data_IF_844208161820
#
_entry.id   IF_844208161820
#
_cell.length_a   1.000
_cell.length_b   1.000
_cell.length_c   1.000
_cell.angle_alpha   90.00
_cell.angle_beta   90.00
_cell.angle_gamma   90.00
#
_symmetry.space_group_name_H-M   'P 1'
#
loop_
_entity.id
_entity.type
_entity.pdbx_description
1 polymer ?
#
# COMPACT_ATOMS: atom_id res chain seq x y z
N UNK A 1 9.11 -35.63 34.32
CA UNK A 1 8.91 -35.79 35.45
C UNK A 1 10.49 -36.02 35.68
N UNK A 2 11.10 -35.52 34.78
CA UNK A 2 12.71 -35.57 35.09
C UNK A 2 13.67 -37.63 35.15
N UNK A 3 12.45 -37.96 35.56
CA UNK A 3 12.76 -39.70 35.18
C UNK A 3 13.14 -40.09 34.12
N UNK A 4 12.48 -39.82 32.82
CA UNK A 4 13.18 -40.17 31.69
C UNK A 4 13.50 -39.46 30.85
N UNK A 5 15.19 -39.72 30.59
CA UNK A 5 16.49 -38.64 30.38
C UNK A 5 16.27 -39.01 28.38
N UNK A 6 15.63 -39.78 27.75
CA UNK A 6 15.86 -40.43 26.82
C UNK A 6 14.75 -40.90 26.09
N UNK A 7 13.86 -40.08 25.19
CA UNK A 7 12.78 -40.68 24.60
C UNK A 7 13.14 -40.69 23.07
N UNK A 8 12.76 -42.64 22.73
CA UNK A 8 13.00 -42.49 21.27
C UNK A 8 11.68 -42.84 20.64
N UNK A 9 11.50 -42.75 19.37
CA UNK A 9 9.85 -42.89 18.48
C UNK A 9 10.47 -42.59 17.42
N UNK A 10 9.04 -43.28 16.43
CA UNK A 10 9.19 -42.77 15.09
C UNK A 10 8.68 -41.22 15.11
N UNK A 11 8.29 -40.56 13.46
CA UNK A 11 7.83 -39.71 13.01
C UNK A 11 6.38 -39.64 13.44
N UNK A 12 5.35 -41.00 12.89
CA UNK A 12 4.64 -41.29 12.60
C UNK A 12 4.00 -41.27 14.18
N UNK A 13 4.52 -41.79 15.25
CA UNK A 13 3.59 -41.74 16.77
C UNK A 13 4.50 -40.46 17.10
N UNK A 14 5.18 -39.57 17.31
CA UNK A 14 5.87 -38.73 17.86
C UNK A 14 5.89 -37.24 17.43
N UNK A 15 5.87 -37.60 16.02
CA UNK A 15 5.68 -36.26 15.33
C UNK A 15 5.20 -35.06 15.40
N UNK A 16 3.76 -36.14 15.36
CA UNK A 16 2.21 -35.14 15.75
C UNK A 16 1.47 -35.55 17.36
N UNK A 17 1.13 -34.37 18.02
CA UNK A 17 0.15 -34.84 19.32
C UNK A 17 0.92 -34.97 20.41
N UNK A 18 2.37 -34.88 20.41
CA UNK A 18 3.38 -35.65 21.58
C UNK A 18 3.59 -34.26 22.14
N UNK A 19 3.78 -33.79 23.29
CA UNK A 19 3.89 -32.51 24.48
C UNK A 19 4.59 -33.15 25.54
N UNK A 20 5.90 -32.79 24.63
CA UNK A 20 7.30 -33.14 25.98
C UNK A 20 8.38 -32.37 25.96
N UNK A 21 7.86 -30.69 25.61
CA UNK A 21 8.66 -29.71 25.55
C UNK A 21 9.40 -29.16 26.55
N UNK A 22 8.73 -29.10 27.34
CA UNK A 22 9.01 -28.46 28.94
C UNK A 22 10.56 -28.59 29.31
N UNK A 23 11.23 -29.76 29.34
CA UNK A 23 12.23 -30.10 29.86
C UNK A 23 13.31 -30.48 28.50
N UNK A 24 12.91 -30.33 27.19
CA UNK A 24 13.60 -31.21 26.65
C UNK A 24 14.43 -30.07 26.11
N UNK A 25 15.93 -30.95 26.10
CA UNK A 25 17.24 -30.17 25.24
C UNK A 25 17.64 -30.32 24.37
N UNK A 26 17.43 -31.55 24.08
CA UNK A 26 18.29 -31.70 22.59
C UNK A 26 17.16 -32.56 21.65
N UNK A 27 17.24 -32.23 20.38
CA UNK A 27 16.17 -33.78 19.33
C UNK A 27 17.41 -33.89 18.74
N UNK A 28 17.50 -35.49 18.27
CA UNK A 28 18.41 -36.07 17.37
C UNK A 28 17.33 -36.80 16.46
N UNK A 29 17.72 -36.37 15.35
CA UNK A 29 17.12 -36.73 13.70
C UNK A 29 18.16 -37.56 13.40
N UNK A 30 17.82 -39.63 13.60
CA UNK A 30 18.90 -40.21 13.00
C UNK A 30 18.36 -41.07 11.87
N UNK A 31 17.08 -40.20 11.33
CA UNK A 31 16.79 -40.52 9.98
C UNK A 31 16.34 -39.13 9.62
N UNK A 32 16.46 -39.04 8.04
CA UNK A 32 15.61 -38.16 6.95
C UNK A 32 14.24 -38.27 6.75
N UNK A 33 13.24 -37.42 7.00
CA UNK A 33 11.84 -37.51 6.34
C UNK A 33 11.61 -37.38 5.10
N UNK A 34 10.57 -37.88 4.55
CA UNK A 34 10.83 -37.38 3.11
C UNK A 34 9.62 -36.43 2.97
N UNK A 35 8.97 -35.69 3.88
CA UNK A 35 8.61 -34.17 3.87
C UNK A 35 9.00 -32.90 4.51
N UNK A 36 8.99 -32.04 4.03
CA UNK A 36 9.60 -31.05 5.15
C UNK A 36 8.96 -30.47 6.10
N UNK A 37 7.52 -31.02 6.37
CA UNK A 37 6.50 -30.48 7.01
C UNK A 37 6.65 -31.70 8.17
N UNK A 38 7.35 -32.89 7.90
CA UNK A 38 8.43 -34.13 8.67
C UNK A 38 9.30 -33.15 9.70
N UNK A 39 9.70 -32.31 9.37
CA UNK A 39 10.66 -31.72 10.05
C UNK A 39 10.21 -30.61 10.53
N UNK A 40 10.07 -30.01 10.19
CA UNK A 40 9.39 -29.02 10.84
C UNK A 40 8.48 -29.06 11.66
N UNK A 41 7.93 -30.20 12.14
CA UNK A 41 6.46 -30.65 12.85
C UNK A 41 7.97 -31.54 14.22
N UNK A 42 8.87 -32.46 13.70
CA UNK A 42 10.12 -32.89 14.89
C UNK A 42 10.39 -32.05 15.69
N UNK A 43 10.89 -30.83 14.76
CA UNK A 43 11.82 -29.60 15.40
C UNK A 43 10.80 -28.61 16.05
N UNK A 44 9.37 -28.45 15.85
CA UNK A 44 8.39 -27.87 16.30
C UNK A 44 8.21 -28.80 18.32
N UNK A 45 8.59 -29.90 18.10
CA UNK A 45 8.64 -30.48 19.68
C UNK A 45 9.26 -29.59 20.48
N UNK A 46 10.74 -29.36 20.07
CA UNK A 46 11.48 -28.68 21.09
C UNK A 46 11.31 -27.29 20.92
N UNK A 47 11.36 -26.47 19.69
CA UNK A 47 10.92 -25.24 19.50
C UNK A 47 9.89 -25.15 19.53
N UNK A 48 9.34 -24.44 20.78
CA UNK A 48 8.02 -24.27 21.35
C UNK A 48 7.53 -23.68 22.04
N UNK A 49 6.68 -22.65 22.78
CA UNK A 49 5.98 -21.71 23.80
C UNK A 49 6.12 -23.18 25.15
N UNK A 50 6.95 -22.97 25.83
CA UNK A 50 6.53 -23.68 27.02
C UNK A 50 8.06 -24.48 27.45
N UNK A 51 8.80 -24.14 26.43
CA UNK A 51 10.10 -24.82 26.56
C UNK A 51 10.81 -23.72 28.18
N UNK A 52 11.70 -24.30 29.10
CA UNK A 52 12.14 -24.15 30.39
C UNK A 52 13.77 -23.38 29.59
N UNK A 53 14.04 -24.42 28.77
CA UNK A 53 15.50 -23.96 28.55
C UNK A 53 15.53 -22.90 27.22
N UNK A 54 16.71 -21.72 27.72
CA UNK A 54 16.93 -20.84 27.58
C UNK A 54 17.60 -21.27 25.94
N UNK A 55 18.40 -22.27 25.73
CA UNK A 55 18.94 -22.77 24.43
C UNK A 55 18.45 -24.45 24.52
N UNK A 56 18.26 -24.45 23.43
CA UNK A 56 17.41 -25.86 22.75
C UNK A 56 18.74 -26.75 21.25
N UNK A 57 19.03 -27.93 21.12
CA UNK A 57 19.96 -28.13 20.12
C UNK A 57 19.17 -29.39 19.26
N UNK A 58 19.16 -29.14 17.76
CA UNK A 58 18.99 -29.96 16.91
C UNK A 58 19.93 -30.32 16.18
N UNK A 59 20.18 -32.00 16.68
CA UNK A 59 21.11 -32.90 15.97
C UNK A 59 20.67 -33.65 14.98
N UNK A 60 21.33 -32.97 13.77
CA UNK A 60 20.79 -34.08 12.20
C UNK A 60 22.07 -35.18 11.85
N UNK A 61 22.11 -36.42 12.55
CA UNK A 61 22.68 -37.57 11.40
C UNK A 61 22.33 -37.47 10.08
N UNK A 62 23.79 -38.28 9.34
CA UNK A 62 23.76 -38.45 7.93
C UNK A 62 25.30 -38.99 7.94
N UNK A 63 25.35 -39.86 7.47
CA UNK A 63 26.73 -40.94 6.87
C UNK A 63 27.15 -41.04 5.25
N UNK A 64 28.14 -40.04 5.53
CA UNK A 64 28.88 -39.77 4.20
C UNK A 64 28.44 -41.02 2.79
N UNK A 65 28.65 -40.32 2.04
CA UNK A 65 28.33 -41.19 0.57
C UNK A 65 27.29 -41.62 0.56
N UNK A 66 26.29 -42.08 1.02
CA UNK A 66 25.01 -42.57 1.33
C UNK A 66 23.69 -42.12 0.53
N UNK A 67 22.41 -42.38 0.73
CA UNK A 67 21.76 -42.00 0.33
C UNK A 67 20.29 -40.88 0.88
N UNK A 68 21.10 -40.68 2.29
CA UNK A 68 21.20 -39.25 2.93
C UNK A 68 20.87 -37.99 2.42
N UNK A 69 22.46 -38.10 1.56
CA UNK A 69 22.34 -37.23 0.36
C UNK A 69 21.13 -36.79 -0.47
N UNK A 70 20.76 -37.87 -1.47
CA UNK A 70 19.12 -37.80 -2.32
C UNK A 70 18.36 -37.38 -1.17
N UNK A 71 17.77 -37.43 -0.22
CA UNK A 71 17.16 -37.31 0.62
C UNK A 71 16.88 -35.96 1.01
N UNK A 72 18.17 -35.35 1.30
CA UNK A 72 18.22 -34.03 1.38
C UNK A 72 18.04 -33.14 0.68
N UNK A 73 18.56 -33.27 -0.51
CA UNK A 73 18.15 -32.96 -2.01
C UNK A 73 16.47 -33.17 -2.65
N UNK A 74 15.96 -33.77 -2.22
CA UNK A 74 14.75 -34.16 -2.41
C UNK A 74 13.65 -33.00 -1.42
N UNK A 75 14.30 -32.80 -0.01
CA UNK A 75 13.67 -32.18 0.56
C UNK A 75 13.78 -30.71 0.39
N UNK A 76 14.89 -30.65 0.21
CA UNK A 76 15.42 -29.00 -0.21
C UNK A 76 14.68 -28.42 -1.91
N UNK A 77 14.34 -29.56 -2.73
CA UNK A 77 13.47 -28.91 -3.62
C UNK A 77 12.27 -28.84 -3.61
N UNK A 78 11.25 -30.09 -2.47
CA UNK A 78 10.25 -29.81 -2.01
C UNK A 78 9.72 -28.11 -1.49
N UNK A 79 10.68 -27.92 -0.56
CA UNK A 79 11.08 -26.63 0.49
C UNK A 79 10.84 -25.55 -0.46
N UNK A 80 11.71 -25.56 -1.45
CA UNK A 80 11.87 -24.31 -2.45
C UNK A 80 10.85 -24.75 -3.39
N UNK A 81 9.70 -24.94 -3.85
CA UNK A 81 8.22 -25.38 -4.07
C UNK A 81 7.58 -24.89 -3.47
N UNK A 82 7.61 -25.29 -2.22
CA UNK A 82 6.53 -24.43 -1.14
C UNK A 82 6.68 -23.07 -0.82
N UNK A 83 7.83 -23.12 -1.10
CA UNK A 83 7.84 -21.09 -0.54
C UNK A 83 7.57 -20.54 -1.78
N UNK A 84 7.77 -20.64 -2.50
CA UNK A 84 7.51 -20.36 -4.45
C UNK A 84 5.42 -19.92 -4.04
N UNK A 85 4.98 -20.93 -3.82
CA UNK A 85 3.37 -21.08 -3.53
C UNK A 85 3.52 -20.14 -2.43
N UNK A 86 3.74 -20.42 -1.39
CA UNK A 86 3.24 -19.67 -0.08
C UNK A 86 3.70 -18.04 0.02
N UNK A 87 4.36 -17.98 -0.67
CA UNK A 87 5.14 -16.74 -0.56
C UNK A 87 4.28 -15.45 -1.43
N UNK A 88 3.64 -16.13 -2.23
CA UNK A 88 2.49 -15.16 -3.09
C UNK A 88 3.25 -13.84 -3.86
N UNK A 89 4.12 -13.85 -3.82
CA UNK A 89 5.31 -13.51 -4.97
C UNK A 89 5.09 -13.85 -6.07
N UNK A 90 4.34 -12.80 -6.53
CA UNK A 90 3.94 -13.34 -8.32
C UNK A 90 5.04 -14.31 -8.46
N UNK A 91 4.62 -15.89 -9.36
CA UNK A 91 5.10 -16.70 -9.93
C UNK A 91 5.94 -16.47 -11.29
N UNK A 92 6.00 -15.08 -11.94
CA UNK A 92 6.13 -14.81 -13.59
C UNK A 92 7.37 -14.07 -13.27
N UNK A 93 7.82 -13.09 -12.26
CA UNK A 93 9.13 -12.33 -12.76
C UNK A 93 9.77 -12.10 -11.08
N UNK A 94 9.70 -13.01 -10.31
CA UNK A 94 10.33 -13.00 -9.22
C UNK A 94 11.74 -14.14 -9.20
N UNK A 95 13.15 -13.40 -8.61
CA UNK A 95 13.97 -14.52 -7.99
C UNK A 95 13.39 -15.32 -7.41
N UNK A 96 14.16 -16.46 -7.28
CA UNK A 96 14.01 -17.75 -5.79
C UNK A 96 14.33 -16.89 -4.75
N UNK A 97 13.22 -16.60 -3.82
CA UNK A 97 13.16 -16.32 -2.41
C UNK A 97 14.41 -17.79 -2.09
N UNK A 98 15.37 -16.94 -1.26
CA UNK A 98 16.22 -18.13 -0.92
C UNK A 98 15.38 -18.23 0.63
N UNK A 99 14.91 -19.99 0.43
CA UNK A 99 14.49 -19.99 2.23
C UNK A 99 15.57 -20.47 3.00
N UNK A 100 15.60 -19.96 4.35
CA UNK A 100 16.81 -20.89 5.04
C UNK A 100 16.85 -22.16 5.32
N UNK A 101 15.51 -23.16 5.30
CA UNK A 101 15.16 -24.22 5.46
C UNK A 101 15.87 -24.94 4.19
N UNK A 102 15.74 -24.17 2.91
CA UNK A 102 16.09 -24.99 1.78
C UNK A 102 17.99 -24.87 1.94
N UNK A 103 18.15 -23.92 2.15
CA UNK A 103 19.70 -23.68 2.41
C UNK A 103 20.62 -24.67 3.34
N UNK A 104 19.56 -25.00 4.65
CA UNK A 104 19.98 -25.63 5.48
C UNK A 104 20.01 -27.19 4.97
N UNK A 105 18.62 -28.18 4.47
CA UNK A 105 18.87 -28.87 4.00
C UNK A 105 20.38 -29.07 2.61
N UNK A 106 20.41 -28.01 1.80
CA UNK A 106 21.76 -27.92 1.06
C UNK A 106 23.42 -28.11 1.56
N UNK A 107 23.51 -27.60 2.87
CA UNK A 107 24.36 -27.09 3.35
C UNK A 107 24.69 -29.07 4.24
N UNK A 108 23.40 -29.07 4.83
CA UNK A 108 23.44 -31.04 4.98
C UNK A 108 23.95 -31.92 3.68
N UNK A 109 22.93 -31.46 2.70
CA UNK A 109 23.76 -32.37 1.72
C UNK A 109 25.35 -32.23 1.42
N UNK A 110 25.92 -31.23 0.70
CA UNK A 110 27.16 -31.09 0.59
C UNK A 110 28.04 -31.84 1.85
N UNK A 111 28.01 -31.70 3.68
CA UNK A 111 28.16 -32.68 4.43
C UNK A 111 28.50 -34.15 3.98
N UNK A 112 27.46 -34.41 2.90
CA UNK A 112 27.15 -35.93 2.86
C UNK A 112 28.27 -36.02 1.88
N UNK A 113 27.87 -35.49 0.60
CA UNK A 113 28.90 -35.95 -0.49
C UNK A 113 30.41 -36.13 0.15
N UNK A 114 31.25 -35.36 1.14
CA UNK A 114 32.24 -35.32 1.32
C UNK A 114 33.20 -34.65 0.11
N UNK A 115 32.48 -33.98 -0.63
CA UNK A 115 33.57 -33.36 -1.79
C UNK A 115 33.93 -31.79 -1.32
N UNK A 116 34.46 -31.00 -1.13
CA UNK A 116 35.03 -29.59 -0.94
C UNK A 116 34.34 -29.08 -2.30
N UNK A 117 34.35 -29.37 -3.42
CA UNK A 117 33.74 -28.45 -4.35
C UNK A 117 32.64 -28.53 -4.68
N UNK A 118 31.90 -29.01 -4.08
CA UNK A 118 30.39 -29.46 -3.87
C UNK A 118 29.93 -28.08 -2.86
N UNK A 119 30.57 -28.21 -2.14
CA UNK A 119 30.50 -27.05 -1.01
C UNK A 119 30.41 -25.54 -1.66
N UNK A 120 31.57 -25.70 -2.41
CA UNK A 120 32.29 -24.09 -3.59
C UNK A 120 31.26 -23.99 -4.09
N UNK A 121 30.74 -24.72 -4.93
CA UNK A 121 29.59 -24.73 -5.85
C UNK A 121 28.33 -23.99 -5.42
N UNK A 122 27.94 -24.71 -4.11
CA UNK A 122 26.71 -23.86 -3.26
C UNK A 122 26.80 -22.89 -3.11
N UNK A 123 28.33 -22.19 -2.49
CA UNK A 123 28.06 -21.30 -2.10
C UNK A 123 28.10 -19.98 -3.44
N UNK A 124 29.08 -20.71 -4.31
CA UNK A 124 28.13 -19.69 -5.99
C UNK A 124 27.12 -20.01 -6.07
N UNK A 125 26.36 -20.82 -5.54
CA UNK A 125 24.64 -20.89 -6.32
C UNK A 125 24.02 -19.79 -5.40
N UNK A 126 23.89 -19.62 -4.26
CA UNK A 126 23.44 -18.62 -3.35
C UNK A 126 23.95 -17.38 -3.39
N UNK A 127 25.26 -17.05 -4.31
CA UNK A 127 25.70 -15.94 -4.75
C UNK A 127 24.94 -15.72 -5.95
N UNK A 128 24.81 -16.47 -6.61
CA UNK A 128 24.44 -16.14 -7.97
C UNK A 128 22.64 -16.21 -7.72
N UNK A 129 21.79 -16.35 -6.48
CA UNK A 129 20.97 -16.77 -6.58
C UNK A 129 20.57 -14.63 -6.14
N UNK A 130 21.68 -14.72 -5.03
CA UNK A 130 21.39 -13.00 -4.74
C UNK A 130 21.41 -12.10 -5.74
N UNK A 131 22.18 -12.25 -6.81
CA UNK A 131 22.64 -11.25 -7.51
C UNK A 131 21.04 -11.19 -8.79
N UNK A 132 20.34 -12.79 -8.91
CA UNK A 132 19.71 -12.87 -9.50
C UNK A 132 18.25 -11.83 -8.89
N UNK A 133 18.15 -11.98 -7.97
CA UNK A 133 17.15 -10.83 -7.25
C UNK A 133 17.75 -9.45 -7.38
N UNK A 134 18.62 -8.99 -7.15
CA UNK A 134 19.04 -7.66 -7.37
C UNK A 134 19.22 -7.06 -8.38
N UNK A 135 19.27 -8.24 -9.55
CA UNK A 135 18.96 -7.71 -10.78
C UNK A 135 17.45 -7.76 -11.11
N UNK A 136 17.01 -8.74 -10.57
CA UNK A 136 15.12 -8.61 -10.76
C UNK A 136 14.76 -7.79 -10.48
N UNK A 137 15.27 -6.64 -8.98
CA UNK A 137 14.62 -5.57 -8.45
C UNK A 137 15.12 -4.44 -8.94
N UNK A 138 16.82 -4.27 -10.22
CA UNK A 138 17.21 -3.37 -10.61
C UNK A 138 15.95 -3.62 -11.86
N UNK A 139 15.98 -4.25 -12.51
CA UNK A 139 15.37 -4.22 -13.53
C UNK A 139 13.80 -3.67 -13.37
N UNK A 140 13.04 -3.96 -12.26
CA UNK A 140 11.65 -3.64 -11.80
C UNK A 140 11.61 -1.64 -11.45
N UNK A 141 12.80 -1.51 -10.86
CA UNK A 141 13.00 -0.03 -10.56
C UNK A 141 12.78 0.70 -12.11
N UNK A 142 13.93 0.05 -12.64
CA UNK A 142 14.19 0.87 -14.27
C UNK A 142 12.54 0.62 -15.39
N UNK A 143 11.43 -0.40 -14.94
CA UNK A 143 10.20 -0.61 -16.33
C UNK A 143 9.57 0.36 -14.88
N UNK A 144 9.93 0.98 -13.63
CA UNK A 144 8.54 1.99 -12.87
C UNK A 144 9.03 3.48 -13.52
N UNK A 145 9.93 3.63 -13.48
CA UNK A 145 10.04 4.87 -13.94
C UNK A 145 10.45 4.68 -15.56
N UNK A 146 10.25 4.10 -16.35
CA UNK A 146 10.48 3.82 -17.86
C UNK A 146 8.83 3.96 -17.98
N UNK A 147 7.76 3.49 -16.99
CA UNK A 147 6.63 3.66 -17.07
C UNK A 147 5.94 5.08 -16.38
N UNK A 148 6.50 6.12 -15.77
CA UNK A 148 6.55 6.94 -15.10
C UNK A 148 6.88 7.96 -16.54
N UNK A 149 7.92 8.21 -16.93
CA UNK A 149 8.70 8.85 -17.95
C UNK A 149 7.68 8.70 -18.82
N UNK A 150 6.56 7.65 -19.64
CA UNK A 150 6.34 7.60 -20.76
C UNK A 150 4.77 7.44 -20.74
N UNK A 151 3.84 7.21 -19.21
CA UNK A 151 3.09 7.16 -19.39
C UNK A 151 2.67 8.53 -18.37
N UNK A 152 2.90 8.89 -17.55
CA UNK A 152 2.73 8.78 -16.10
C UNK A 152 2.86 10.38 -15.93
N UNK A 153 3.84 11.00 -16.11
CA UNK A 153 4.09 12.07 -16.08
C UNK A 153 3.41 13.04 -17.39
N UNK A 154 3.41 12.33 -18.55
CA UNK A 154 2.93 13.28 -19.50
C UNK A 154 1.70 13.56 -19.41
N UNK A 155 1.04 12.39 -18.58
CA UNK A 155 -0.68 12.50 -18.48
C UNK A 155 -1.00 13.25 -18.07
N UNK A 156 -0.09 13.41 -16.69
CA UNK A 156 -0.02 14.66 -15.57
C UNK A 156 -0.11 15.98 -15.66
N UNK A 157 0.83 16.08 -17.14
CA UNK A 157 1.27 17.49 -18.00
C UNK A 157 0.34 17.64 -18.35
N UNK A 158 -0.50 17.16 -18.90
CA UNK A 158 -1.33 17.15 -20.31
C UNK A 158 -2.77 17.50 -19.13
N UNK A 159 -3.11 16.68 -17.80
CA UNK A 159 -3.98 17.07 -17.16
C UNK A 159 -3.73 18.28 -16.51
N UNK A 160 -2.31 18.97 -15.96
CA UNK A 160 -2.05 20.13 -15.39
C UNK A 160 -2.23 21.36 -16.59
N UNK A 161 -2.07 21.04 -17.80
CA UNK A 161 -2.25 22.07 -19.32
C UNK A 161 -3.81 22.33 -19.30
N UNK A 162 -4.30 21.54 -18.97
CA UNK A 162 -5.89 21.84 -18.94
C UNK A 162 -6.22 22.51 -18.10
N UNK A 163 -6.22 21.58 -16.62
CA UNK A 163 -6.37 22.78 -15.35
C UNK A 163 -5.75 24.02 -16.12
N UNK A 164 -4.95 24.68 -15.99
CA UNK A 164 -4.44 25.99 -16.32
C UNK A 164 -5.65 26.83 -17.41
N UNK A 165 -5.79 25.89 -18.09
CA UNK A 165 -6.40 26.53 -19.42
C UNK A 165 -8.43 26.90 -18.79
N UNK A 166 -8.28 25.63 -17.88
CA UNK A 166 -9.78 25.89 -17.47
C UNK A 166 -9.96 27.41 -15.98
N UNK A 167 -8.95 27.12 -15.33
CA UNK A 167 -8.41 28.42 -14.52
C UNK A 167 -8.20 29.61 -14.94
N UNK A 168 -7.61 30.17 -15.97
CA UNK A 168 -7.42 31.39 -16.42
C UNK A 168 -8.95 31.57 -17.71
N UNK A 169 -9.79 30.34 -17.80
CA UNK A 169 -11.41 30.64 -18.41
C UNK A 169 -12.24 30.98 -17.00
N UNK A 170 -12.31 30.60 -16.03
CA UNK A 170 -13.24 30.77 -15.12
C UNK A 170 -12.14 32.22 -14.56
N UNK A 171 -11.19 32.41 -14.72
CA UNK A 171 -10.64 33.69 -14.39
C UNK A 171 -11.70 34.98 -15.07
N UNK A 172 -11.59 34.98 -16.36
CA UNK A 172 -12.12 35.91 -17.22
C UNK A 172 -13.40 35.54 -16.62
N UNK A 173 -14.73 34.38 -16.83
CA UNK A 173 -15.81 35.01 -16.19
C UNK A 173 -15.74 35.67 -14.89
N UNK A 174 -14.99 35.73 -13.76
CA UNK A 174 -14.59 35.89 -12.47
C UNK A 174 -14.01 38.25 -12.94
N UNK A 175 -13.22 37.98 -14.06
CA UNK A 175 -12.94 39.59 -14.06
C UNK A 175 -14.54 40.30 -14.88
N UNK A 176 -14.86 39.56 -15.41
CA UNK A 176 -16.69 40.28 -16.55
C UNK A 176 -17.64 40.75 -15.32
N UNK A 177 -17.48 39.84 -13.98
CA UNK A 177 -18.53 40.06 -12.46
C UNK A 177 -16.90 40.19 -11.89
N UNK A 178 -16.99 41.76 -11.94
CA UNK A 178 -16.02 42.19 -10.82
C UNK A 178 -17.20 42.50 -8.98
N UNK A 179 -16.90 41.88 -8.11
CA UNK A 179 -17.03 42.83 -7.17
C UNK A 179 -16.91 43.96 -6.75
N UNK A 180 -17.72 45.13 -6.45
CA UNK A 180 -17.67 46.26 -5.59
C UNK A 180 -17.23 46.47 -4.52
N UNK A 181 -16.52 46.62 -3.42
CA UNK A 181 -16.43 46.65 -2.13
C UNK A 181 -17.43 47.45 -1.80
N UNK A 182 -18.39 48.42 -2.13
CA UNK A 182 -19.08 49.08 -1.93
C UNK A 182 -20.50 48.88 -2.19
N UNK A 183 -20.32 48.02 -3.10
CA UNK A 183 -22.33 47.61 -3.68
C UNK A 183 -21.91 46.26 -3.36
N UNK A 184 -22.77 45.24 -3.07
CA UNK A 184 -23.03 43.72 -3.21
C UNK A 184 -23.50 43.90 -5.02
N UNK A 185 -22.87 43.03 -5.92
CA UNK A 185 -23.11 42.86 -6.88
C UNK A 185 -24.48 42.11 -7.54
N UNK A 186 -24.98 41.75 -6.22
CA UNK A 186 -26.66 40.54 -6.55
C UNK A 186 -26.01 39.58 -6.66
N UNK A 187 -26.74 38.61 -6.04
CA UNK A 187 -26.95 37.29 -5.87
C UNK A 187 -28.26 36.46 -6.51
N UNK A 188 -28.54 35.63 -7.64
CA UNK A 188 -29.61 34.86 -7.88
C UNK A 188 -29.93 33.25 -7.33
N UNK A 189 -30.86 33.21 -6.03
CA UNK A 189 -31.34 32.06 -5.70
C UNK A 189 -32.84 31.81 -6.05
N UNK A 190 -32.61 30.42 -6.46
CA UNK A 190 -33.64 30.06 -6.52
C UNK A 190 -34.59 31.02 -7.54
N UNK A 191 -33.95 31.51 -8.06
CA UNK A 191 -34.60 32.88 -9.36
C UNK A 191 -34.97 33.64 -8.87
N UNK A 192 -34.79 34.10 -7.75
CA UNK A 192 -34.42 35.69 -7.36
C UNK A 192 -33.36 36.45 -6.89
N UNK A 193 -33.39 37.70 -7.43
CA UNK A 193 -32.26 38.47 -6.90
C UNK A 193 -32.04 38.73 -5.52
N UNK A 194 -31.02 38.91 -4.94
CA UNK A 194 -30.53 39.41 -3.67
C UNK A 194 -29.57 40.28 -4.02
N UNK A 195 -30.23 41.88 -3.95
CA UNK A 195 -29.55 42.66 -4.28
C UNK A 195 -28.32 43.24 -2.33
N UNK A 196 -28.64 42.44 -1.50
CA UNK A 196 -27.84 42.74 -0.25
C UNK A 196 -27.08 41.39 0.44
N UNK A 197 -25.98 41.88 1.02
CA UNK A 197 -25.45 40.68 1.20
C UNK A 197 -25.49 39.62 2.30
N UNK A 198 -26.40 40.37 3.18
CA UNK A 198 -27.04 40.35 4.29
C UNK A 198 -28.01 39.12 4.20
N UNK A 199 -28.90 39.53 3.09
CA UNK A 199 -29.92 38.77 2.29
C UNK A 199 -29.89 37.62 2.01
N UNK A 200 -29.02 37.57 0.81
CA UNK A 200 -28.36 36.37 0.15
C UNK A 200 -27.78 35.56 0.92
N UNK A 201 -27.09 36.15 2.00
CA UNK A 201 -26.55 34.66 2.89
C UNK A 201 -27.07 34.03 4.01
N UNK A 202 -28.40 35.08 3.92
CA UNK A 202 -29.73 34.19 4.85
C UNK A 202 -30.54 33.11 3.77
N UNK A 203 -30.68 33.73 2.83
CA UNK A 203 -31.51 32.61 1.95
C UNK A 203 -30.48 31.27 1.57
N UNK A 204 -29.45 31.95 2.02
CA UNK A 204 -27.99 30.55 1.57
C UNK A 204 -28.17 29.71 1.97
N UNK A 205 -28.17 30.04 3.82
CA UNK A 205 -28.62 29.52 4.74
C UNK A 205 -29.95 28.39 5.05
N UNK A 206 -30.85 29.70 4.34
CA UNK A 206 -32.41 28.48 4.75
C UNK A 206 -32.06 27.49 3.22
N UNK A 207 -31.42 27.57 2.43
CA UNK A 207 -31.40 26.65 1.04
C UNK A 207 -30.37 25.73 1.72
N UNK A 208 -29.14 25.70 2.79
CA UNK A 208 -28.76 24.29 3.43
C UNK A 208 -29.93 23.70 4.32
N UNK A 209 -30.75 24.40 4.76
CA UNK A 209 -31.63 23.61 6.06
C UNK A 209 -32.71 23.10 4.80
N UNK A 210 -33.03 23.56 3.72
CA UNK A 210 -34.10 22.77 2.52
C UNK A 210 -33.53 21.61 1.87
N UNK A 211 -32.05 21.17 2.28
CA UNK A 211 -31.36 20.75 1.33
C UNK A 211 -32.13 19.11 1.97
N UNK A 212 -32.23 18.11 1.03
CA UNK A 212 -32.67 16.87 1.42
C UNK A 212 -30.95 16.36 1.37
N UNK A 213 -31.09 14.77 2.29
CA UNK A 213 -29.90 14.08 2.38
C UNK A 213 -29.37 13.54 0.47
N UNK A 214 -29.22 14.02 0.13
CA UNK A 214 -28.31 13.38 -0.81
C UNK A 214 -28.23 14.41 -2.35
N UNK A 215 -26.87 14.62 -3.11
CA UNK A 215 -26.76 15.67 -3.99
C UNK A 215 -26.37 16.79 -3.96
N UNK A 216 -25.61 17.40 -5.15
CA UNK A 216 -25.31 18.47 -5.34
C UNK A 216 -26.81 19.11 -6.03
N UNK A 217 -27.50 20.25 -5.28
CA UNK A 217 -28.72 20.78 -5.69
C UNK A 217 -28.19 22.47 -6.54
N UNK A 218 -28.71 23.16 -7.45
CA UNK A 218 -28.54 24.24 -8.69
C UNK A 218 -29.48 25.13 -7.25
N UNK A 219 -28.47 26.19 -7.50
CA UNK A 219 -29.26 27.09 -6.13
C UNK A 219 -29.43 28.28 -7.33
N UNK A 220 -28.62 28.66 -8.18
CA UNK A 220 -28.77 29.94 -9.10
C UNK A 220 -27.36 30.26 -9.35
N UNK A 221 -27.04 31.52 -9.58
CA UNK A 221 -26.00 31.95 -9.80
C UNK A 221 -25.10 33.09 -9.16
N UNK A 222 -24.25 33.24 -9.23
CA UNK A 222 -22.99 34.30 -8.59
C UNK A 222 -22.21 34.85 -9.25
N UNK A 223 -21.90 36.12 -9.55
CA UNK A 223 -20.90 36.60 -10.45
C UNK A 223 -19.95 35.59 -11.32
N UNK A 224 -21.39 35.42 -12.35
CA UNK A 224 -21.10 34.80 -13.10
C UNK A 224 -20.98 32.94 -13.64
N UNK A 225 -20.60 32.46 -12.34
CA UNK A 225 -20.59 30.62 -11.94
C UNK A 225 -22.19 30.79 -11.76
N UNK A 226 -22.43 29.10 -12.01
CA UNK A 226 -23.50 28.30 -10.85
C UNK A 226 -23.32 28.49 -9.45
N UNK A 227 -24.19 28.34 -8.97
CA UNK A 227 -24.34 27.98 -7.29
C UNK A 227 -24.93 27.25 -7.00
N UNK A 228 -24.17 26.08 -6.58
CA UNK A 228 -24.79 24.73 -6.40
C UNK A 228 -24.65 24.78 -4.85
N UNK A 229 -25.28 23.58 -3.79
CA UNK A 229 -24.82 23.21 -2.73
C UNK A 229 -24.93 21.83 -2.73
N UNK A 230 -23.66 21.40 -2.14
CA UNK A 230 -23.69 19.81 -1.54
C UNK A 230 -23.51 19.65 -0.18
N UNK A 231 -23.66 18.86 0.22
CA UNK A 231 -23.48 18.41 1.94
C UNK A 231 -21.78 17.04 1.43
N UNK A 232 -20.86 17.22 2.09
CA UNK A 232 -20.15 16.72 2.19
C UNK A 232 -19.70 15.65 3.07
N UNK A 233 -19.63 14.62 2.59
CA UNK A 233 -20.06 13.47 3.67
C UNK A 233 -18.76 12.62 5.06
N UNK A 234 -17.88 13.33 3.94
CA UNK A 234 -16.44 12.98 4.61
C UNK A 234 -16.07 14.13 6.27
N UNK A 235 -16.24 15.53 5.45
CA UNK A 235 -16.03 16.83 6.35
C UNK A 235 -17.44 16.68 7.27
N UNK A 236 -18.39 16.00 7.04
CA UNK A 236 -19.66 16.45 8.08
C UNK A 236 -20.47 17.74 7.68
N UNK A 237 -20.27 18.53 6.78
CA UNK A 237 -20.14 19.97 6.56
C UNK A 237 -21.03 20.10 4.93
N UNK A 238 -21.55 21.17 4.98
CA UNK A 238 -22.19 21.51 3.65
C UNK A 238 -21.29 22.68 2.82
N UNK A 239 -21.38 22.52 1.89
CA UNK A 239 -20.53 23.74 1.28
C UNK A 239 -21.45 24.32 -0.17
N UNK A 240 -21.36 25.49 -0.19
CA UNK A 240 -21.68 25.79 -1.76
C UNK A 240 -20.89 25.84 -2.94
N UNK A 241 -20.87 25.22 -4.23
CA UNK A 241 -20.16 24.74 -4.65
C UNK A 241 -20.48 25.98 -6.41
N UNK A 242 -18.97 26.41 -6.09
CA UNK A 242 -19.79 27.60 -7.15
C UNK A 242 -18.71 27.14 -8.86
N UNK A 243 -19.31 26.73 -9.57
CA UNK A 243 -18.86 26.18 -10.92
C UNK A 243 -18.93 26.61 -12.30
N UNK A 244 -18.22 26.83 -12.89
CA UNK A 244 -17.82 26.95 -14.23
C UNK A 244 -17.15 26.17 -15.03
N UNK A 245 -16.20 26.18 -15.69
CA UNK A 245 -15.48 24.96 -16.21
C UNK A 245 -14.37 24.25 -15.38
N UNK A 246 -14.44 24.70 -14.17
CA UNK A 246 -14.05 23.65 -12.84
C UNK A 246 -15.07 24.32 -11.50
N UNK A 247 -14.56 23.05 -10.52
CA UNK A 247 -15.71 23.23 -9.39
C UNK A 247 -15.01 23.74 -8.29
N UNK A 248 -15.53 24.87 -7.68
CA UNK A 248 -14.82 25.68 -6.18
C UNK A 248 -15.53 25.40 -5.22
N UNK A 249 -15.77 24.23 -4.43
CA UNK A 249 -16.28 24.25 -2.98
C UNK A 249 -16.16 25.13 -1.94
N UNK A 250 -16.46 25.30 -1.10
CA UNK A 250 -16.52 26.31 -0.20
C UNK A 250 -17.42 26.14 1.11
N UNK A 251 -16.71 25.58 2.04
CA UNK A 251 -17.48 25.12 3.42
C UNK A 251 -18.51 26.53 3.52
N UNK A 252 -20.05 26.09 4.32
CA UNK A 252 -20.96 27.16 5.00
C UNK A 252 -21.15 27.24 6.55
N UNK A 253 -20.45 28.08 7.02
CA UNK A 253 -20.15 28.25 8.17
C UNK A 253 -22.29 28.78 8.96
N UNK A 254 -22.46 29.38 9.75
CA UNK A 254 -23.38 30.00 10.11
C UNK A 254 -23.65 31.26 10.45
N UNK A 255 -22.46 31.71 9.53
CA UNK A 255 -22.81 33.83 9.44
C UNK A 255 -22.83 33.56 8.22
N UNK A 256 -24.49 34.15 7.88
CA UNK A 256 -24.78 34.68 6.53
C UNK A 256 -23.76 35.52 6.08
N UNK A 257 -23.06 36.57 6.00
CA UNK A 257 -22.11 37.79 5.69
C UNK A 257 -21.01 37.13 5.46
N UNK A 258 -20.34 36.10 6.20
CA UNK A 258 -19.33 35.53 6.29
C UNK A 258 -19.55 34.42 4.99
N UNK A 259 -20.81 33.89 5.48
CA UNK A 259 -20.26 32.71 3.97
C UNK A 259 -20.49 33.22 2.52
N UNK A 260 -20.77 34.79 2.21
CA UNK A 260 -20.46 35.54 1.03
C UNK A 260 -19.23 35.89 0.98
N UNK A 261 -18.73 36.40 1.99
CA UNK A 261 -16.98 37.00 2.00
C UNK A 261 -16.09 35.41 1.36
N UNK A 262 -16.53 34.45 1.98
CA UNK A 262 -15.91 33.12 1.25
C UNK A 262 -16.29 32.52 0.01
N UNK A 263 -17.21 33.14 -0.55
CA UNK A 263 -17.57 32.77 -2.05
C UNK A 263 -16.34 33.86 -2.89
N UNK A 264 -16.89 35.38 -2.45
CA UNK A 264 -15.97 36.23 -2.72
C UNK A 264 -14.50 35.72 -2.72
N UNK A 265 -13.86 34.93 -1.89
CA UNK A 265 -12.16 35.33 -1.78
C UNK A 265 -12.16 33.78 -2.48
N UNK A 266 -13.22 32.78 -2.93
CA UNK A 266 -12.90 31.96 -3.25
C UNK A 266 -12.67 32.15 -5.46
N UNK A 267 -13.91 33.22 -5.45
CA UNK A 267 -13.66 33.70 -6.61
C UNK A 267 -12.00 34.57 -7.10
N UNK A 268 -11.89 35.42 -5.71
CA UNK A 268 -10.96 36.42 -6.23
C UNK A 268 -9.07 35.77 -6.39
N UNK A 269 -9.27 34.56 -5.44
CA UNK A 269 -7.67 33.79 -5.37
C UNK A 269 -7.87 33.19 -6.96
N UNK A 270 -8.02 33.49 -7.95
CA UNK A 270 -7.38 32.73 -9.48
C UNK A 270 -5.94 33.13 -9.17
N UNK A 271 -5.38 34.25 -9.31
CA UNK A 271 -4.51 34.87 -9.80
C UNK A 271 -3.43 33.46 -8.80
N UNK A 272 -3.25 33.47 -7.28
CA UNK A 272 -2.56 32.28 -6.82
C UNK A 272 -3.23 30.59 -7.44
N UNK A 273 -4.24 30.77 -7.86
CA UNK A 273 -4.42 28.81 -8.12
C UNK A 273 -3.73 29.05 -9.15
N UNK A 274 -3.93 29.94 -10.28
CA UNK A 274 -3.07 29.49 -11.60
C UNK A 274 -1.19 29.48 -11.33
N UNK A 275 -0.70 30.15 -10.65
CA UNK A 275 0.61 30.49 -10.08
C UNK A 275 0.91 28.98 -9.41
N UNK A 276 0.18 28.74 -8.52
CA UNK A 276 0.15 27.12 -8.16
C UNK A 276 0.14 25.88 -9.05
N UNK A 277 -0.66 26.27 -10.01
CA UNK A 277 -0.71 25.04 -11.32
C UNK A 277 0.53 25.25 -12.10
N UNK A 278 1.11 26.75 -12.50
CA UNK A 278 2.37 26.48 -13.20
C UNK A 278 3.02 26.26 -12.41
N UNK A 279 3.53 26.37 -10.97
CA UNK A 279 4.28 26.03 -10.59
C UNK A 279 4.20 24.56 -10.34
N UNK A 280 3.53 23.72 -10.53
CA UNK A 280 3.24 22.54 -10.31
C UNK A 280 3.62 21.59 -11.51
N UNK A 281 3.14 21.77 -12.55
CA UNK A 281 3.71 21.94 -14.07
C UNK A 281 4.91 22.33 -14.45
N UNK A 282 5.70 22.88 -13.46
CA UNK A 282 7.28 23.29 -14.05
C UNK A 282 7.60 22.14 -13.07
N UNK A 283 7.31 21.81 -11.74
CA UNK A 283 7.79 20.90 -11.57
C UNK A 283 8.07 19.17 -12.01
N UNK A 284 6.73 18.74 -12.49
CA UNK A 284 6.23 18.14 -13.64
C UNK A 284 7.69 17.63 -14.96
N UNK A 285 7.82 18.77 -15.74
CA UNK A 285 8.88 19.31 -16.55
C UNK A 285 10.12 19.61 -16.10
#
# INVERSE_FOLDING_TARGET
SGQVRVLLGSTAKMGAGTNVQTLLVAVHHLDVGWRPSDMTQRNGRIIRQGNQNKQVYVYNYVTESTFDAYLYQTLENKQKFISQIMTSKSPMRSCDDIDEQALSYAEIKALCAGDPRIREKMDLDVQVAKLKVLRGDFQNQKYRLEDKLLKTFPEEIQKQKTRIAALQQDSQIAAAHPQDKENFCGMTIKGMVYDDKKAAGERLLLARQEMPNADMMLLGTYRGFELNIRFDSFKNEHQAVLRAELSYPVSLGDDARGNITRLDNAIDNFADRIADAENALQNLE
#
